data_IF_720648865350
#
_entry.id   IF_720648865350
#
_cell.length_a   1.000
_cell.length_b   1.000
_cell.length_c   1.000
_cell.angle_alpha   90.00
_cell.angle_beta   90.00
_cell.angle_gamma   90.00
#
_symmetry.space_group_name_H-M   'P 1'
#
loop_
_entity.id
_entity.type
_entity.pdbx_description
1 polymer ?
#
# COMPACT_ATOMS: atom_id res chain seq x y z
N UNK A 1 4.00 9.67 -9.32
CA UNK A 1 4.12 8.16 -8.29
C UNK A 1 3.39 7.17 -8.69
N UNK A 2 1.96 6.94 -8.24
CA UNK A 2 1.05 5.93 -8.65
C UNK A 2 1.29 5.44 -10.27
N UNK A 3 1.07 6.44 -11.00
CA UNK A 3 0.90 6.51 -12.49
C UNK A 3 2.12 5.59 -12.73
N UNK A 4 3.34 5.24 -12.54
CA UNK A 4 4.79 5.05 -13.01
C UNK A 4 4.39 3.63 -12.88
N UNK A 5 4.02 2.94 -12.02
CA UNK A 5 3.05 1.03 -12.34
C UNK A 5 2.31 0.69 -13.93
N UNK A 6 1.76 1.77 -14.37
CA UNK A 6 1.55 2.16 -15.69
C UNK A 6 2.36 2.11 -17.30
N UNK A 7 3.55 2.62 -16.28
CA UNK A 7 4.88 3.08 -17.78
C UNK A 7 4.71 4.54 -17.74
N UNK A 8 3.78 4.65 -16.98
CA UNK A 8 3.65 7.04 -17.38
C UNK A 8 5.19 7.25 -16.35
N UNK A 9 5.91 8.10 -17.34
CA UNK A 9 6.86 8.91 -16.23
C UNK A 9 6.65 9.72 -15.42
N UNK A 10 6.24 9.84 -14.35
CA UNK A 10 5.20 11.05 -13.22
C UNK A 10 5.47 10.92 -12.01
N UNK A 11 6.18 12.47 -11.53
CA UNK A 11 6.25 12.28 -9.97
C UNK A 11 5.92 13.40 -9.36
N UNK A 12 5.81 13.46 -7.85
CA UNK A 12 5.74 14.19 -7.07
C UNK A 12 6.33 15.70 -7.62
N UNK A 13 5.26 17.03 -7.31
CA UNK A 13 6.43 18.08 -7.13
C UNK A 13 5.57 19.51 -6.19
N UNK A 14 6.17 20.70 -6.23
CA UNK A 14 5.68 21.95 -5.21
C UNK A 14 4.63 22.39 -6.44
N UNK A 15 3.81 22.87 -5.82
CA UNK A 15 3.22 24.23 -6.57
C UNK A 15 3.66 24.58 -7.38
N UNK A 16 4.29 25.09 -6.80
CA UNK A 16 5.52 26.45 -7.89
C UNK A 16 6.10 25.65 -8.90
N UNK A 17 6.39 24.10 -8.88
CA UNK A 17 7.07 24.13 -10.10
C UNK A 17 6.02 23.41 -10.90
N UNK A 18 4.77 22.95 -10.58
CA UNK A 18 3.63 22.55 -11.16
C UNK A 18 3.38 23.48 -11.82
N UNK A 19 3.06 24.96 -11.52
CA UNK A 19 2.52 26.24 -12.27
C UNK A 19 3.53 26.48 -13.24
N UNK A 20 4.93 26.60 -13.33
CA UNK A 20 5.66 27.10 -14.17
C UNK A 20 5.64 25.68 -14.77
N UNK A 21 5.76 24.37 -14.94
CA UNK A 21 5.38 23.29 -15.92
C UNK A 21 3.69 24.15 -17.30
N UNK A 22 2.94 24.10 -16.66
CA UNK A 22 1.86 25.03 -16.93
C UNK A 22 2.30 25.93 -18.09
N UNK A 23 2.72 26.51 -17.67
CA UNK A 23 3.32 27.82 -18.21
C UNK A 23 4.26 27.27 -19.35
N UNK A 24 4.53 26.24 -19.80
CA UNK A 24 5.37 25.81 -20.38
C UNK A 24 7.09 26.17 -20.12
N UNK A 25 7.22 26.13 -18.90
CA UNK A 25 8.98 26.33 -18.16
C UNK A 25 9.39 24.68 -18.35
N UNK A 26 10.36 24.20 -19.02
CA UNK A 26 11.19 23.17 -18.68
C UNK A 26 11.26 22.49 -17.41
N UNK A 27 10.95 21.30 -17.14
CA UNK A 27 11.42 20.83 -15.64
C UNK A 27 12.94 21.19 -15.26
N UNK A 28 13.56 21.28 -14.70
CA UNK A 28 15.04 21.88 -13.98
C UNK A 28 15.40 20.47 -13.62
N UNK A 29 16.31 19.27 -13.67
CA UNK A 29 16.69 18.07 -12.71
C UNK A 29 17.98 17.68 -13.36
N UNK A 30 18.91 17.18 -12.00
CA UNK A 30 20.04 16.49 -12.31
C UNK A 30 19.54 15.30 -12.97
N UNK A 31 20.47 14.96 -13.70
CA UNK A 31 20.22 13.77 -14.62
C UNK A 31 20.47 12.78 -13.35
N UNK A 32 19.32 12.19 -13.18
CA UNK A 32 19.93 11.19 -12.06
C UNK A 32 20.60 9.80 -12.66
N UNK A 33 20.89 9.54 -11.13
CA UNK A 33 21.63 7.60 -11.23
C UNK A 33 19.83 6.98 -11.22
N UNK A 34 20.13 5.78 -12.18
CA UNK A 34 18.76 4.77 -12.31
C UNK A 34 19.39 3.19 -11.27
N UNK A 35 18.62 3.26 -10.38
CA UNK A 35 18.71 1.29 -9.62
C UNK A 35 17.65 0.65 -10.05
N UNK A 36 18.34 -0.25 -10.84
CA UNK A 36 17.53 -1.58 -11.23
C UNK A 36 17.05 -2.76 -10.07
N UNK A 37 15.67 -2.52 -10.06
CA UNK A 37 15.48 -3.53 -9.24
C UNK A 37 14.38 -5.05 -10.04
N UNK A 38 15.05 -5.91 -9.92
CA UNK A 38 14.81 -7.07 -10.30
C UNK A 38 13.88 -7.88 -9.47
N UNK A 39 12.96 -8.12 -10.35
CA UNK A 39 12.19 -8.99 -9.48
C UNK A 39 11.76 -10.58 -10.51
N UNK A 40 11.91 -11.35 -9.55
CA UNK A 40 12.03 -12.99 -9.65
C UNK A 40 10.75 -13.64 -9.21
N UNK A 41 10.65 -14.69 -10.13
CA UNK A 41 10.09 -15.82 -8.61
C UNK A 41 8.31 -15.04 -9.07
N UNK A 42 7.22 -16.09 -8.21
CA UNK A 42 6.66 -15.53 -8.08
C UNK A 42 5.53 -15.56 -6.58
N UNK A 43 4.65 -14.75 -6.47
CA UNK A 43 4.24 -14.40 -5.10
C UNK A 43 3.44 -16.24 -4.71
N UNK A 44 4.00 -16.08 -3.39
CA UNK A 44 2.73 -17.05 -2.90
C UNK A 44 1.66 -16.78 -2.18
N UNK A 45 0.61 -17.94 -2.13
CA UNK A 45 -0.51 -17.77 -2.15
C UNK A 45 -1.03 -17.64 -0.44
N UNK A 46 -1.79 -16.01 -0.51
CA UNK A 46 -1.62 -15.56 0.65
C UNK A 46 -0.93 -13.97 1.07
N UNK A 47 0.44 -14.28 0.09
CA UNK A 47 0.69 -12.93 -0.13
C UNK A 47 -0.18 -11.77 -0.94
N UNK A 48 0.15 -10.57 -0.42
CA UNK A 48 -0.32 -9.57 -1.23
C UNK A 48 0.55 -8.49 -1.74
N UNK A 49 0.07 -7.41 -2.91
CA UNK A 49 0.51 -6.43 -3.07
C UNK A 49 1.36 -5.04 -2.13
N UNK A 50 0.57 -5.33 -0.93
CA UNK A 50 0.62 -4.73 0.33
C UNK A 50 1.80 -5.26 1.08
N UNK A 51 2.03 -6.93 1.01
CA UNK A 51 3.65 -7.25 1.18
C UNK A 51 4.69 -7.08 0.77
N UNK A 52 4.08 -6.90 -0.45
CA UNK A 52 5.39 -7.42 -1.22
C UNK A 52 5.81 -5.33 -1.54
N UNK A 53 4.97 -4.25 -1.35
CA UNK A 53 5.54 -2.99 -1.30
C UNK A 53 6.34 -2.77 -0.13
N UNK A 54 5.58 -3.29 0.99
CA UNK A 54 6.69 -3.20 2.68
C UNK A 54 8.06 -3.71 2.15
N UNK A 55 7.93 -4.81 1.57
CA UNK A 55 9.08 -5.41 1.44
C UNK A 55 9.82 -4.53 0.48
N UNK A 56 9.31 -4.10 -0.21
CA UNK A 56 10.65 -3.44 -1.64
C UNK A 56 10.83 -1.73 -1.05
N UNK A 57 9.84 -1.52 0.19
CA UNK A 57 9.79 -0.13 0.65
C UNK A 57 11.03 -0.34 1.87
N UNK A 58 11.46 -1.61 2.64
CA UNK A 58 12.33 -1.62 3.50
C UNK A 58 13.39 -1.93 2.72
N UNK A 59 13.85 -2.39 1.50
CA UNK A 59 15.18 -2.63 0.91
C UNK A 59 15.62 -1.92 -0.24
N UNK A 60 15.03 -0.76 -0.37
CA UNK A 60 15.01 0.25 -1.32
C UNK A 60 15.53 1.56 -0.31
N UNK A 61 14.92 1.44 1.42
CA UNK A 61 15.39 2.68 2.30
C UNK A 61 16.44 1.93 3.11
N UNK A 62 16.71 1.11 2.75
CA UNK A 62 18.21 0.42 3.12
C UNK A 62 19.34 0.67 1.82
N UNK A 63 19.26 0.53 1.18
CA UNK A 63 20.12 0.83 -0.18
C UNK A 63 20.59 2.53 -0.29
N UNK A 64 18.92 3.31 0.19
CA UNK A 64 19.53 4.44 -0.13
C UNK A 64 19.33 4.80 -1.93
N UNK A 65 17.97 5.46 -2.42
CA UNK A 65 17.58 5.59 -3.74
C UNK A 65 17.12 7.57 -3.49
N UNK A 66 17.20 8.09 -2.32
CA UNK A 66 17.40 9.49 -2.49
C UNK A 66 17.92 10.52 -3.56
N UNK A 67 17.19 10.99 -4.80
CA UNK A 67 17.22 11.75 -5.62
C UNK A 67 17.35 11.05 -6.89
N UNK A 68 17.00 9.61 -6.66
CA UNK A 68 17.06 8.48 -8.18
C UNK A 68 15.82 8.24 -8.60
N UNK A 69 16.47 7.54 -9.94
CA UNK A 69 14.89 6.39 -10.41
C UNK A 69 15.19 5.15 -9.89
N UNK A 70 14.24 4.28 -9.73
CA UNK A 70 13.99 3.10 -9.61
C UNK A 70 13.57 2.37 -10.68
N UNK A 71 13.73 2.01 -11.41
CA UNK A 71 13.49 1.25 -12.88
C UNK A 71 13.21 -0.87 -12.21
N UNK A 72 11.95 -0.97 -12.19
CA UNK A 72 11.26 -2.40 -12.27
C UNK A 72 11.57 -3.53 -13.23
N UNK A 73 12.62 -4.45 -13.37
CA UNK A 73 12.69 -5.33 -14.19
C UNK A 73 12.50 -6.60 -13.95
N UNK A 74 12.67 -7.46 -14.81
CA UNK A 74 13.23 -8.93 -15.07
C UNK A 74 12.02 -9.79 -14.88
N UNK A 75 11.61 -11.49 -15.17
CA UNK A 75 10.59 -12.48 -15.14
C UNK A 75 9.51 -12.25 -14.02
N UNK A 76 9.96 -11.89 -12.90
CA UNK A 76 8.91 -11.79 -12.51
C UNK A 76 7.83 -10.49 -12.23
N UNK A 77 7.73 -9.74 -13.65
CA UNK A 77 6.78 -8.55 -13.78
C UNK A 77 5.57 -9.33 -14.19
N UNK A 78 5.81 -10.16 -15.24
CA UNK A 78 4.51 -10.71 -15.82
C UNK A 78 3.65 -11.73 -14.55
N UNK A 79 4.43 -11.86 -13.39
CA UNK A 79 3.52 -12.49 -12.57
C UNK A 79 1.96 -11.13 -11.34
N UNK A 80 2.64 -10.13 -12.25
CA UNK A 80 2.09 -8.70 -11.53
C UNK A 80 0.78 -8.33 -12.36
N UNK A 81 0.00 -8.12 -11.59
CA UNK A 81 -1.32 -7.49 -12.22
C UNK A 81 -0.72 -5.80 -11.88
N UNK A 82 -1.10 -4.72 -12.72
CA UNK A 82 -1.19 -3.43 -13.06
C UNK A 82 -1.41 -2.70 -11.83
N UNK A 83 -2.92 -3.08 -11.30
CA UNK A 83 -2.81 -2.96 -9.59
C UNK A 83 -2.13 -3.30 -8.75
N UNK A 84 -0.98 -4.12 -9.33
CA UNK A 84 0.66 -4.03 -7.97
C UNK A 84 1.76 -3.40 -8.54
N UNK A 85 1.74 -3.04 -9.21
CA UNK A 85 3.21 -2.26 -10.09
C UNK A 85 2.45 -0.96 -9.31
N UNK A 86 1.04 -0.42 -9.58
CA UNK A 86 0.75 0.88 -9.58
C UNK A 86 0.68 0.65 -7.46
N UNK A 87 0.59 -0.17 -6.66
CA UNK A 87 0.88 -0.32 -5.33
C UNK A 87 2.47 -0.39 -4.93
N UNK A 88 3.16 -0.46 -5.88
CA UNK A 88 4.17 -0.72 -5.71
C UNK A 88 5.04 0.72 -6.00
N UNK A 89 4.51 1.32 -7.28
CA UNK A 89 5.00 2.86 -7.50
C UNK A 89 5.00 3.67 -6.79
N UNK A 90 3.43 3.73 -5.79
CA UNK A 90 2.56 4.47 -5.09
C UNK A 90 3.70 5.07 -3.55
N UNK A 91 4.32 4.11 -3.55
CA UNK A 91 5.13 4.13 -2.39
C UNK A 91 6.23 4.78 -2.02
N UNK A 92 6.71 5.07 -3.61
CA UNK A 92 7.95 5.87 -3.82
C UNK A 92 8.39 6.90 -3.12
N UNK A 93 7.62 7.91 -2.66
CA UNK A 93 8.10 8.73 -1.68
C UNK A 93 8.85 7.96 -0.39
N UNK A 94 7.74 6.65 0.26
CA UNK A 94 8.04 6.53 0.96
C UNK A 94 9.38 5.72 1.42
N UNK A 95 9.88 5.43 0.09
CA UNK A 95 11.40 4.83 -0.30
C UNK A 95 11.92 6.04 -0.57
N UNK A 96 12.18 6.73 -1.58
CA UNK A 96 12.58 8.24 -1.41
C UNK A 96 13.31 7.89 -2.41
N UNK A 97 12.87 7.28 -3.35
CA UNK A 97 13.07 7.54 -4.95
C UNK A 97 12.61 9.10 -5.71
N UNK A 98 12.70 9.60 -6.52
CA UNK A 98 12.08 10.40 -7.33
C UNK A 98 10.96 9.84 -8.33
N UNK A 99 10.89 8.73 -8.37
CA UNK A 99 10.25 7.61 -9.18
C UNK A 99 10.55 5.89 -9.08
N UNK A 100 9.69 5.33 -9.23
CA UNK A 100 9.58 3.71 -9.35
C UNK A 100 8.82 3.13 -10.38
N UNK A 101 9.66 3.26 -11.33
CA UNK A 101 8.92 2.96 -12.55
C UNK A 101 8.59 1.78 -13.42
N UNK A 102 7.28 1.25 -14.11
CA UNK A 102 6.97 -0.03 -14.72
C UNK A 102 7.08 -0.29 -16.13
N UNK A 103 7.73 -0.43 -16.84
CA UNK A 103 7.81 -0.34 -17.99
C UNK A 103 6.55 -0.73 -18.99
N UNK A 104 6.31 -0.31 -19.86
CA UNK A 104 4.94 -0.77 -20.83
C UNK A 104 5.16 -1.99 -20.95
N UNK A 105 4.26 -3.12 -20.83
CA UNK A 105 4.45 -4.49 -21.13
C UNK A 105 2.82 -4.65 -21.88
N UNK A 106 2.34 -6.24 -22.04
CA UNK A 106 1.28 -6.91 -22.55
C UNK A 106 0.53 -7.14 -21.21
N UNK A 107 0.94 -6.71 -19.57
CA UNK A 107 -0.21 -6.31 -19.14
C UNK A 107 -1.13 -5.15 -18.79
N UNK A 108 0.12 -4.13 -18.97
CA UNK A 108 -0.20 -2.63 -19.31
C UNK A 108 -1.64 -2.46 -20.23
N UNK A 109 -1.07 -3.19 -21.19
CA UNK A 109 -1.87 -3.02 -22.81
C UNK A 109 -3.49 -3.70 -22.26
N UNK A 110 -3.29 -4.85 -21.56
CA UNK A 110 -4.86 -5.66 -21.05
C UNK A 110 -5.38 -4.65 -19.83
N UNK A 111 -5.09 -4.04 -19.32
CA UNK A 111 -5.16 -3.08 -18.28
C UNK A 111 -5.95 -1.84 -18.79
N UNK A 112 -5.42 -1.39 -20.12
CA UNK A 112 -5.84 -0.05 -20.84
C UNK A 112 -7.51 -0.51 -21.41
N UNK A 113 -7.34 -1.80 -21.95
CA UNK A 113 -8.46 -2.74 -22.67
C UNK A 113 -9.98 -2.69 -21.48
N UNK A 114 -9.62 -3.41 -20.56
CA UNK A 114 -9.97 -3.60 -19.31
C UNK A 114 -10.69 -2.45 -18.98
N UNK A 115 -10.25 -1.21 -18.73
CA UNK A 115 -10.70 -0.18 -18.03
C UNK A 115 -11.35 0.64 -19.40
N UNK A 116 -11.70 0.10 -20.29
CA UNK A 116 -12.54 0.64 -21.59
C UNK A 116 -12.08 1.82 -22.84
N UNK A 117 -10.35 1.67 -22.80
CA UNK A 117 -9.84 2.07 -23.87
C UNK A 117 -9.70 1.40 -25.29
N UNK A 118 -10.03 2.02 -26.45
CA UNK A 118 -10.15 1.57 -27.66
C UNK A 118 -9.40 0.31 -28.41
N UNK A 119 -9.81 -1.15 -28.66
CA UNK A 119 -8.86 -2.02 -29.79
C UNK A 119 -8.06 -1.18 -30.70
N UNK A 120 -8.48 0.25 -30.89
CA UNK A 120 -7.17 1.08 -32.30
C UNK A 120 -6.60 1.37 -31.62
N UNK A 121 -6.93 2.57 -30.15
CA UNK A 121 -6.04 3.32 -29.46
C UNK A 121 -5.41 2.41 -28.90
N UNK A 122 -5.37 0.79 -28.71
CA UNK A 122 -4.78 0.48 -27.50
C UNK A 122 -3.48 -0.70 -28.98
N UNK A 123 -3.75 -0.69 -29.88
CA UNK A 123 -2.95 -1.08 -30.76
C UNK A 123 -1.89 0.10 -31.37
N UNK A 124 -2.76 1.21 -31.40
CA UNK A 124 -1.51 2.46 -31.68
C UNK A 124 -0.78 2.18 -30.61
N UNK A 125 -1.00 2.49 -28.87
CA UNK A 125 0.16 2.53 -28.40
C UNK A 125 1.33 1.47 -28.20
N UNK A 126 1.00 0.16 -28.35
CA UNK A 126 1.77 -0.70 -28.86
C UNK A 126 2.65 -0.47 -30.16
N UNK A 127 2.13 -0.31 -31.06
CA UNK A 127 2.98 -0.24 -32.44
C UNK A 127 4.10 1.06 -31.99
N UNK A 128 3.31 2.22 -31.64
CA UNK A 128 3.96 3.24 -30.70
C UNK A 128 5.61 3.08 -29.92
N UNK A 129 5.07 2.28 -29.15
CA UNK A 129 5.73 1.99 -27.95
C UNK A 129 7.09 0.74 -28.66
N UNK A 130 7.01 -0.07 -29.45
CA UNK A 130 7.73 -0.89 -29.86
C UNK A 130 8.57 -0.43 -30.81
N UNK A 131 8.13 0.11 -31.61
CA UNK A 131 8.57 1.36 -32.85
C UNK A 131 9.87 2.33 -32.21
N UNK A 132 9.77 2.61 -30.77
CA UNK A 132 10.30 3.30 -30.07
C UNK A 132 11.33 2.66 -29.27
N UNK A 133 11.38 1.19 -29.15
CA UNK A 133 12.06 0.31 -28.53
C UNK A 133 11.78 0.56 -26.85
N UNK A 134 10.33 0.70 -26.39
CA UNK A 134 10.04 1.37 -25.21
C UNK A 134 8.75 0.02 -24.51
N UNK A 135 8.39 -0.79 -24.87
CA UNK A 135 8.15 -2.08 -25.14
C UNK A 135 8.72 -3.02 -24.40
N UNK A 136 8.39 -3.64 -23.20
CA UNK A 136 8.80 -5.18 -22.95
C UNK A 136 7.99 -6.01 -23.18
N UNK A 137 8.66 -7.28 -23.85
CA UNK A 137 8.02 -8.15 -24.07
C UNK A 137 9.12 -9.35 -23.30
N UNK A 138 8.53 -10.23 -22.35
CA UNK A 138 8.95 -10.92 -21.81
C UNK A 138 9.30 -12.46 -22.30
N UNK A 139 9.02 -12.65 -23.60
CA UNK A 139 9.48 -13.78 -24.32
C UNK A 139 10.76 -13.46 -25.30
N UNK A 140 11.00 -12.02 -25.50
CA UNK A 140 12.26 -11.85 -25.80
C UNK A 140 13.36 -12.25 -24.94
N UNK A 141 14.37 -12.05 -25.73
CA UNK A 141 15.87 -12.13 -24.49
C UNK A 141 15.84 -11.06 -23.97
N UNK A 142 15.96 -11.07 -22.63
CA UNK A 142 16.62 -9.73 -21.52
C UNK A 142 17.08 -8.93 -22.28
N UNK A 143 16.29 -7.90 -22.68
CA UNK A 143 18.04 -7.11 -22.90
C UNK A 143 18.76 -6.74 -21.50
N UNK A 144 20.38 -6.03 -22.14
CA UNK A 144 21.25 -5.92 -21.27
C UNK A 144 21.04 -4.21 -20.55
N UNK A 145 20.69 -4.38 -19.45
CA UNK A 145 20.53 -2.45 -19.09
C UNK A 145 21.16 -1.95 -18.06
N UNK A 146 22.24 -0.97 -18.36
CA UNK A 146 23.18 -0.52 -17.88
C UNK A 146 22.92 0.17 -16.61
N UNK A 147 22.39 -0.49 -15.53
CA UNK A 147 22.00 0.83 -14.21
C UNK A 147 23.23 1.39 -13.18
N UNK A 148 23.03 2.09 -12.69
CA UNK A 148 23.73 2.55 -11.70
C UNK A 148 23.72 1.89 -10.32
N UNK A 149 23.14 1.04 -10.31
CA UNK A 149 23.39 0.07 -9.61
C UNK A 149 21.97 -1.12 -9.58
N UNK A 150 22.11 -2.20 -8.46
CA UNK A 150 20.77 -3.50 -8.76
C UNK A 150 20.52 -4.21 -7.39
N UNK A 151 19.30 -4.43 -7.55
CA UNK A 151 18.83 -5.00 -6.31
C UNK A 151 18.38 -6.25 -7.00
N UNK A 152 18.18 -7.23 -5.99
CA UNK A 152 16.92 -8.09 -6.92
C UNK A 152 15.90 -8.47 -5.53
N UNK A 153 14.88 -9.25 -5.92
CA UNK A 153 13.92 -9.61 -4.98
C UNK A 153 13.67 -11.22 -5.92
N UNK A 154 13.53 -12.02 -4.98
CA UNK A 154 12.73 -13.34 -5.30
C UNK A 154 11.38 -13.00 -4.92
N UNK A 155 9.95 -12.80 -5.64
CA UNK A 155 8.74 -13.36 -5.16
C UNK A 155 8.31 -14.08 -3.91
N UNK A 156 9.12 -15.12 -3.81
CA UNK A 156 8.50 -16.33 -3.14
C UNK A 156 8.92 -16.22 -2.02
N UNK A 157 10.00 -15.09 -1.71
CA UNK A 157 10.45 -14.54 -0.44
C UNK A 157 9.99 -14.04 0.47
N UNK A 158 8.88 -13.18 -0.74
CA UNK A 158 7.68 -12.32 0.42
C UNK A 158 7.23 -13.03 0.95
N UNK A 159 6.94 -12.45 2.33
CA UNK A 159 5.71 -12.86 3.34
C UNK A 159 5.03 -11.89 3.98
N UNK A 160 3.79 -12.27 4.71
CA UNK A 160 2.70 -11.37 5.12
C UNK A 160 3.39 -10.47 6.19
N UNK A 161 3.06 -9.49 5.87
CA UNK A 161 3.81 -8.10 7.05
C UNK A 161 2.93 -7.19 7.15
N UNK A 162 3.90 -6.42 8.37
CA UNK A 162 2.92 -4.92 8.55
C UNK A 162 4.14 -4.27 8.65
N UNK A 163 3.71 -2.90 8.48
CA UNK A 163 4.89 -1.66 8.70
C UNK A 163 5.00 -0.77 10.01
N UNK A 164 5.51 -0.70 10.78
CA UNK A 164 5.27 0.13 12.02
C UNK A 164 6.08 -0.02 13.28
N UNK A 165 6.07 0.68 14.51
CA UNK A 165 4.70 1.03 14.65
C UNK A 165 4.79 2.82 13.92
N UNK A 166 6.05 3.38 14.04
CA UNK A 166 6.49 4.69 13.99
C UNK A 166 6.76 4.97 12.21
N UNK A 167 7.01 4.21 11.37
CA UNK A 167 7.79 4.48 9.69
C UNK A 167 7.01 2.86 8.85
N UNK A 168 6.84 3.48 7.79
CA UNK A 168 6.67 2.88 6.59
C UNK A 168 7.78 1.54 5.64
N UNK A 169 9.17 2.00 6.71
CA UNK A 169 10.20 0.75 6.08
C UNK A 169 10.43 0.27 7.37
N UNK A 170 9.58 -0.08 8.36
CA UNK A 170 9.45 -0.84 9.99
C UNK A 170 8.62 -1.74 9.79
N UNK A 171 9.41 -2.47 8.24
CA UNK A 171 8.69 -4.00 7.87
C UNK A 171 8.94 -4.94 9.11
N UNK A 172 7.91 -5.62 9.77
CA UNK A 172 8.02 -6.36 10.70
C UNK A 172 7.20 -8.21 10.05
N UNK A 173 7.08 -9.01 10.00
CA UNK A 173 6.91 -10.35 9.45
C UNK A 173 5.18 -10.67 10.35
N UNK A 174 4.50 -10.79 10.06
CA UNK A 174 3.18 -10.50 10.60
C UNK A 174 2.99 -11.70 11.48
N UNK A 175 3.81 -12.95 11.22
CA UNK A 175 3.62 -14.17 12.60
C UNK A 175 4.37 -13.38 13.49
N UNK A 176 5.91 -12.28 12.94
CA UNK A 176 6.52 -11.58 14.50
C UNK A 176 5.95 -10.68 15.12
N UNK A 177 4.96 -10.30 14.65
CA UNK A 177 3.73 -8.93 15.20
C UNK A 177 3.66 -8.86 16.58
N UNK A 178 3.32 -9.41 17.43
CA UNK A 178 3.67 -10.08 18.88
C UNK A 178 5.20 -9.72 18.92
N UNK A 179 5.87 -10.30 18.49
CA UNK A 179 7.24 -10.11 19.13
C UNK A 179 7.69 -9.07 19.11
N UNK A 180 7.96 -8.19 18.08
CA UNK A 180 8.08 -6.83 17.78
C UNK A 180 7.47 -5.82 18.74
N UNK A 181 6.06 -6.40 19.32
CA UNK A 181 5.39 -5.02 19.88
C UNK A 181 5.85 -5.30 21.26
N UNK A 182 5.40 -6.89 21.75
CA UNK A 182 6.18 -6.21 23.39
C UNK A 182 7.02 -6.10 23.75
N UNK A 183 8.74 -5.80 23.47
CA UNK A 183 9.80 -4.78 23.20
C UNK A 183 9.87 -3.57 23.07
N UNK A 184 9.01 -3.15 22.35
CA UNK A 184 8.31 -1.47 21.58
C UNK A 184 7.86 -1.00 23.23
N UNK A 185 7.13 -1.74 23.92
CA UNK A 185 6.67 -1.22 24.98
C UNK A 185 7.73 -0.66 26.06
N UNK A 186 8.77 -1.44 25.94
CA UNK A 186 10.04 -1.36 27.02
C UNK A 186 11.18 -0.14 26.67
N UNK A 187 11.02 -0.35 25.49
CA UNK A 187 12.31 0.29 24.87
C UNK A 187 12.32 1.72 24.72
N UNK A 188 13.72 2.71 24.56
CA UNK A 188 13.63 4.16 25.27
C UNK A 188 12.79 4.60 23.63
N UNK A 189 12.14 5.93 23.90
CA UNK A 189 11.61 6.38 23.05
C UNK A 189 12.24 6.98 21.91
N UNK A 190 11.56 6.15 20.47
CA UNK A 190 12.09 6.03 19.82
C UNK A 190 11.55 5.28 18.11
N UNK A 191 11.69 5.05 17.09
CA UNK A 191 11.00 4.59 16.22
C UNK A 191 10.30 3.20 16.71
N UNK A 192 11.22 2.54 17.22
CA UNK A 192 10.24 1.07 17.94
C UNK A 192 10.51 1.24 19.55
N UNK A 193 9.85 2.43 19.99
CA UNK A 193 9.58 2.33 21.93
C UNK A 193 8.94 3.44 21.92
N UNK A 194 8.21 3.38 23.13
CA UNK A 194 7.20 3.98 23.92
C UNK A 194 7.73 4.03 25.29
N UNK A 195 8.67 3.68 26.03
CA UNK A 195 9.01 3.61 27.18
C UNK A 195 7.90 3.60 28.37
N UNK A 196 7.40 2.25 28.38
CA UNK A 196 6.04 2.41 29.04
C UNK A 196 7.13 1.41 29.93
N UNK A 197 6.76 1.74 31.14
CA UNK A 197 7.43 1.29 32.82
C UNK A 197 6.75 -0.14 32.60
N UNK A 198 7.42 -0.83 33.24
CA UNK A 198 7.17 -2.63 33.35
C UNK A 198 5.57 -2.96 34.05
N UNK A 199 5.79 -2.25 34.87
CA UNK A 199 4.94 -2.32 35.85
C UNK A 199 3.42 -1.86 35.52
N UNK A 200 3.16 -1.25 34.44
CA UNK A 200 2.28 -0.23 33.55
C UNK A 200 1.67 -1.38 32.31
N UNK A 201 2.91 -2.31 32.09
CA UNK A 201 3.28 -3.15 30.63
C UNK A 201 1.95 -3.86 30.53
N UNK A 202 1.23 -4.11 31.38
CA UNK A 202 0.29 -5.52 31.21
C UNK A 202 -0.87 -4.47 31.81
N UNK A 203 -1.11 -3.22 32.15
CA UNK A 203 -2.84 -2.52 32.72
C UNK A 203 -3.44 -2.33 31.26
N UNK A 204 -4.74 -3.02 31.77
CA UNK A 204 -5.93 -3.04 31.09
C UNK A 204 -7.15 -2.12 32.10
N UNK A 205 -7.33 -0.56 30.93
CA UNK A 205 -8.17 0.55 31.52
C UNK A 205 -10.04 -0.39 31.58
N UNK A 206 -10.01 -0.19 32.46
CA UNK A 206 -11.96 -0.54 32.07
C UNK A 206 -12.67 0.81 32.16
N UNK A 207 -13.65 0.66 30.96
CA UNK A 207 -14.73 1.87 30.69
C UNK A 207 -16.00 1.44 30.27
N UNK A 208 -16.81 1.58 30.31
CA UNK A 208 -18.13 2.18 29.56
C UNK A 208 -18.44 2.76 28.70
N UNK A 209 -18.69 1.83 27.68
CA UNK A 209 -18.56 2.01 26.21
C UNK A 209 -20.24 2.24 25.54
N UNK A 210 -20.90 3.51 25.65
CA UNK A 210 -22.76 3.30 25.65
C UNK A 210 -23.34 2.31 26.71
N UNK A 211 -23.04 2.65 27.52
CA UNK A 211 -23.70 1.33 28.89
C UNK A 211 -23.47 0.10 29.09
N UNK A 212 -22.07 -0.41 28.24
CA UNK A 212 -21.68 -1.35 28.28
C UNK A 212 -20.24 -1.34 28.53
N UNK A 213 -20.07 -2.82 29.29
CA UNK A 213 -18.48 -2.61 30.19
C UNK A 213 -17.48 -3.02 29.00
N UNK A 214 -16.29 -2.77 28.95
CA UNK A 214 -15.12 -2.82 27.86
C UNK A 214 -14.01 -2.36 28.33
N UNK A 215 -12.59 -3.02 27.58
CA UNK A 215 -11.59 -3.47 28.00
C UNK A 215 -10.45 -2.58 27.46
N UNK A 216 -9.53 -2.09 27.67
CA UNK A 216 -8.62 -1.44 26.34
C UNK A 216 -7.35 -1.86 27.28
N UNK A 217 -6.24 -2.41 26.49
CA UNK A 217 -4.81 -3.14 27.12
C UNK A 217 -4.17 -2.16 25.70
N UNK A 218 -2.82 -2.28 26.22
CA UNK A 218 -1.60 -1.69 25.36
C UNK A 218 -1.66 -2.60 24.21
N UNK A 219 -1.43 -2.11 22.78
CA UNK A 219 -2.04 -3.13 21.63
C UNK A 219 -3.34 -2.86 21.26
N UNK A 220 -4.33 -2.59 21.64
CA UNK A 220 -5.96 -2.66 21.34
C UNK A 220 -5.91 -1.88 20.21
N UNK A 221 -6.67 -2.59 19.24
CA UNK A 221 -6.77 -1.80 18.38
C UNK A 221 -8.22 -0.96 18.12
N UNK A 222 -7.89 0.41 17.95
CA UNK A 222 -8.81 1.03 18.19
C UNK A 222 -9.62 2.49 17.07
N UNK A 223 -8.29 2.50 15.86
CA UNK A 223 -9.21 2.45 14.34
C UNK A 223 -8.60 1.59 13.35
N UNK A 224 -9.32 1.05 12.64
CA UNK A 224 -9.10 -0.16 11.60
C UNK A 224 -10.32 0.51 10.22
N UNK A 225 -8.53 1.57 9.37
CA UNK A 225 -9.82 1.57 8.23
C UNK A 225 -8.89 0.98 6.99
N UNK A 226 -10.08 1.09 6.01
CA UNK A 226 -9.59 0.23 4.76
C UNK A 226 -9.33 1.38 3.95
N UNK A 227 -8.35 2.40 3.80
CA UNK A 227 -8.19 3.22 3.38
C UNK A 227 -7.05 3.41 2.35
N UNK A 228 -6.71 4.93 1.58
CA UNK A 228 -5.72 5.06 0.76
C UNK A 228 -5.49 4.61 -1.03
N UNK A 229 -5.35 5.20 -1.43
CA UNK A 229 -5.56 5.15 -3.47
C UNK A 229 -4.02 3.49 -3.61
N UNK A 230 -3.27 3.55 -2.56
CA UNK A 230 -2.34 2.86 -2.58
C UNK A 230 -2.81 1.17 -2.91
N UNK A 231 -3.93 1.06 -1.93
CA UNK A 231 -4.89 -0.24 -1.84
C UNK A 231 -5.69 -0.61 -2.28
N UNK A 232 -6.55 0.44 -2.20
CA UNK A 232 -8.27 0.78 -2.84
C UNK A 232 -8.47 0.78 -4.42
N UNK A 233 -7.39 0.89 -4.95
CA UNK A 233 -7.29 1.03 -6.21
C UNK A 233 -6.87 -0.66 -6.86
N UNK A 234 -6.79 -1.62 -6.18
CA UNK A 234 -6.18 -3.28 -6.17
C UNK A 234 -7.32 -3.83 -5.78
N UNK A 235 -8.07 -4.14 -6.92
CA UNK A 235 -9.49 -5.40 -6.89
C UNK A 235 -8.75 -6.59 -5.88
N UNK A 236 -7.80 -6.96 -5.62
CA UNK A 236 -7.06 -8.31 -5.48
C UNK A 236 -7.34 -7.90 -3.85
N UNK A 237 -6.97 -7.07 -2.85
CA UNK A 237 -7.04 -7.00 -2.05
C UNK A 237 -8.21 -6.40 -0.97
N UNK A 238 -9.47 -5.96 -2.46
CA UNK A 238 -10.38 -5.51 -1.57
C UNK A 238 -11.46 -6.61 -2.10
N UNK A 239 -11.17 -7.27 -2.85
CA UNK A 239 -12.48 -8.93 -3.06
C UNK A 239 -11.53 -8.95 -1.98
N UNK A 240 -10.32 -9.74 -1.68
CA UNK A 240 -9.67 -10.40 -0.57
C UNK A 240 -10.24 -9.77 0.56
N UNK A 241 -10.23 -8.44 1.00
CA UNK A 241 -10.92 -7.79 2.41
C UNK A 241 -12.17 -8.27 2.90
N UNK A 242 -13.12 -8.33 1.38
CA UNK A 242 -14.91 -8.53 1.20
C UNK A 242 -14.94 -10.06 1.79
N UNK A 243 -13.93 -11.34 1.26
CA UNK A 243 -14.35 -12.58 1.13
C UNK A 243 -13.70 -12.98 3.05
N UNK A 244 -12.71 -12.15 3.72
CA UNK A 244 -12.39 -12.17 4.93
C UNK A 244 -13.82 -12.06 5.59
N UNK A 245 -14.17 -10.29 5.63
CA UNK A 245 -15.43 -10.32 6.12
C UNK A 245 -16.45 -11.16 5.77
N UNK A 246 -16.65 -11.60 4.90
CA UNK A 246 -17.84 -12.80 4.62
C UNK A 246 -17.36 -14.33 5.37
N UNK A 247 -16.02 -14.68 5.63
CA UNK A 247 -15.72 -15.86 6.34
C UNK A 247 -16.12 -15.74 8.01
N UNK A 248 -15.70 -14.38 8.42
CA UNK A 248 -15.79 -13.93 9.24
C UNK A 248 -17.38 -13.93 10.13
N UNK A 249 -18.10 -13.39 9.32
CA UNK A 249 -19.48 -13.56 9.86
C UNK A 249 -20.00 -14.91 9.47
N UNK A 250 -19.57 -15.96 8.53
CA UNK A 250 -20.12 -17.54 8.50
C UNK A 250 -19.72 -18.06 9.89
N UNK A 251 -18.42 -17.52 10.47
CA UNK A 251 -18.05 -18.34 12.04
C UNK A 251 -18.33 -17.72 13.03
N UNK A 252 -19.56 -16.46 12.82
CA UNK A 252 -20.53 -16.04 13.69
C UNK A 252 -19.22 -14.89 14.54
N UNK A 253 -17.84 -14.46 14.12
CA UNK A 253 -17.35 -13.34 14.23
C UNK A 253 -17.32 -12.01 14.33
N UNK A 254 -17.60 -11.10 15.32
CA UNK A 254 -17.82 -9.67 15.35
C UNK A 254 -16.25 -8.82 15.48
N UNK A 255 -16.42 -7.84 14.87
CA UNK A 255 -15.61 -6.59 15.33
C UNK A 255 -16.18 -6.01 16.79
N UNK A 256 -14.98 -5.64 17.47
CA UNK A 256 -15.01 -5.10 18.95
C UNK A 256 -15.97 -3.78 18.48
N UNK A 257 -17.14 -3.30 19.25
CA UNK A 257 -17.88 -2.28 19.05
C UNK A 257 -16.98 -0.86 19.49
N UNK A 258 -16.34 -0.73 20.54
CA UNK A 258 -15.68 0.63 20.13
C UNK A 258 -14.30 0.99 19.35
N UNK A 259 -13.82 0.12 18.44
CA UNK A 259 -12.92 -0.06 17.42
C UNK A 259 -13.83 1.13 15.99
N UNK A 260 -12.96 2.15 15.82
CA UNK A 260 -13.59 2.96 14.59
C UNK A 260 -13.13 2.30 13.17
N UNK A 261 -14.24 1.76 12.68
CA UNK A 261 -13.79 1.46 10.89
C UNK A 261 -14.47 1.97 10.35
N UNK A 262 -13.73 2.02 9.20
CA UNK A 262 -13.80 2.66 7.74
C UNK A 262 -13.64 1.80 6.62
N UNK A 263 -14.45 2.33 5.36
CA UNK A 263 -13.80 2.19 4.25
C UNK A 263 -14.18 3.28 3.31
N UNK A 264 -13.18 3.51 2.95
CA UNK A 264 -12.99 4.93 1.94
C UNK A 264 -12.19 4.67 0.74
N UNK A 265 -12.74 4.11 -0.49
CA UNK A 265 -12.19 3.80 -1.67
C UNK A 265 -11.74 5.29 -2.12
N UNK A 266 -10.87 4.50 -3.51
CA UNK A 266 -10.65 6.41 -4.02
C UNK A 266 -11.18 6.53 -5.07
N UNK A 267 -12.42 5.33 -5.52
CA UNK A 267 -13.32 5.45 -6.93
C UNK A 267 -14.13 4.54 -6.44
N UNK A 268 -15.72 5.12 -7.35
CA UNK A 268 -16.58 4.30 -6.67
C UNK A 268 -16.96 3.08 -7.42
N UNK A 269 -15.93 2.36 -8.51
CA UNK A 269 -15.57 1.47 -9.02
C UNK A 269 -15.81 0.14 -7.98
N UNK A 270 -14.70 0.98 -6.73
CA UNK A 270 -14.94 -0.33 -6.20
C UNK A 270 -16.07 -0.64 -5.23
N UNK A 271 -16.74 0.61 -5.02
CA UNK A 271 -18.38 0.25 -4.47
C UNK A 271 -18.83 -0.61 -5.23
N UNK A 272 -18.66 -0.24 -6.56
CA UNK A 272 -19.62 -1.35 -7.60
C UNK A 272 -19.49 -2.71 -7.69
N UNK A 273 -18.01 -2.98 -7.51
CA UNK A 273 -17.75 -4.84 -7.50
C UNK A 273 -17.78 -5.08 -6.60
N UNK A 274 -17.67 -4.67 -5.09
CA UNK A 274 -18.54 -4.98 -3.61
C UNK A 274 -19.85 -5.36 -3.74
N UNK A 275 -20.70 -4.44 -4.07
CA UNK A 275 -21.84 -4.80 -4.52
C UNK A 275 -22.35 -5.71 -5.30
N UNK A 276 -21.75 -6.10 -6.53
CA UNK A 276 -22.00 -6.37 -7.24
C UNK A 276 -21.51 -8.19 -7.01
N UNK A 277 -20.67 -8.33 -6.29
CA UNK A 277 -20.05 -9.18 -5.65
C UNK A 277 -20.54 -9.94 -4.51
N UNK A 278 -21.67 -9.41 -3.75
CA UNK A 278 -22.43 -9.44 -2.60
C UNK A 278 -21.38 -9.31 -1.35
N UNK A 279 -20.21 -8.55 -1.35
CA UNK A 279 -19.29 -8.75 0.02
C UNK A 279 -19.54 -7.32 0.34
N UNK A 280 -19.81 -6.48 0.00
CA UNK A 280 -20.21 -5.20 0.79
C UNK A 280 -21.25 -5.26 2.29
N UNK A 281 -22.30 -6.22 1.90
CA UNK A 281 -23.21 -6.18 3.23
C UNK A 281 -22.31 -6.95 4.14
N UNK A 282 -21.19 -8.02 4.08
CA UNK A 282 -20.07 -8.25 4.70
C UNK A 282 -19.64 -7.83 5.76
N UNK A 283 -18.43 -6.46 4.40
CA UNK A 283 -18.35 -5.37 5.15
C UNK A 283 -18.51 -4.97 6.02
N UNK A 284 -20.56 -4.22 5.88
CA UNK A 284 -20.88 -3.70 6.56
C UNK A 284 -21.43 -3.75 7.65
N UNK A 285 -21.67 -5.62 8.06
CA UNK A 285 -21.57 -6.47 8.83
C UNK A 285 -20.24 -6.29 10.11
N UNK A 286 -19.25 -6.10 9.57
CA UNK A 286 -18.06 -5.99 10.62
C UNK A 286 -17.27 -4.14 10.66
N UNK A 287 -18.48 -3.63 10.21
CA UNK A 287 -18.05 -2.07 10.89
C UNK A 287 -17.85 -1.14 9.38
N UNK A 288 -17.14 -1.94 8.50
CA UNK A 288 -16.57 -1.43 7.22
C UNK A 288 -17.57 -0.59 6.39
N UNK A 289 -18.41 0.33 7.06
CA UNK A 289 -19.10 0.92 5.83
C UNK A 289 -18.45 2.15 5.06
N UNK A 290 -19.14 2.19 4.03
CA UNK A 290 -18.78 3.11 2.89
C UNK A 290 -18.34 4.49 3.66
N UNK A 291 -18.07 5.18 3.76
CA UNK A 291 -17.54 6.97 4.86
C UNK A 291 -17.11 7.89 3.95
N UNK A 292 -17.40 7.42 2.14
CA UNK A 292 -16.35 8.55 1.55
C UNK A 292 -15.92 8.18 0.36
N UNK A 293 -15.85 8.84 -0.74
CA UNK A 293 -14.35 8.74 -1.55
C UNK A 293 -13.40 9.83 -1.43
N UNK A 294 -12.26 9.25 -1.24
CA UNK A 294 -11.00 10.43 -1.08
C UNK A 294 -9.92 9.62 0.31
N UNK A 295 -9.00 10.41 0.73
CA UNK A 295 -7.90 10.29 1.61
C UNK A 295 -8.27 9.82 2.37
N UNK A 296 -9.08 10.68 3.48
CA UNK A 296 -9.78 9.85 4.51
C UNK A 296 -8.34 9.74 5.62
N UNK A 297 -8.30 8.16 6.43
CA UNK A 297 -7.69 8.38 7.63
C UNK A 297 -6.24 8.41 6.85
N UNK A 298 -5.79 8.25 5.18
CA UNK A 298 -4.47 7.73 4.70
C UNK A 298 -4.01 9.18 5.26
N UNK A 299 -4.51 10.44 4.91
CA UNK A 299 -3.83 11.75 5.66
C UNK A 299 -3.78 12.20 6.39
N UNK A 300 -4.60 11.85 7.59
CA UNK A 300 -4.74 12.07 9.03
C UNK A 300 -6.04 12.11 8.94
N UNK A 301 -6.88 12.43 8.16
CA UNK A 301 -8.26 12.69 8.69
C UNK A 301 -9.30 11.85 9.01
N UNK A 302 -8.86 10.80 9.93
CA UNK A 302 -9.49 9.83 11.00
C UNK A 302 -10.95 10.19 11.59
N UNK A 303 -10.77 11.67 11.71
CA UNK A 303 -12.05 12.14 12.71
C UNK A 303 -11.75 11.57 14.22
N UNK A 304 -12.90 12.08 15.25
CA UNK A 304 -12.40 11.86 16.47
C UNK A 304 -12.56 10.15 16.83
N UNK A 305 -12.03 9.55 17.71
CA UNK A 305 -12.59 8.56 18.76
C UNK A 305 -13.43 9.26 19.42
N UNK A 306 -14.39 8.11 19.79
CA UNK A 306 -15.90 7.73 20.68
C UNK A 306 -14.98 8.45 22.03
N UNK A 307 -15.26 9.25 22.73
CA UNK A 307 -15.33 10.20 23.69
C UNK A 307 -14.77 9.00 25.22
N UNK A 308 -15.63 8.05 25.07
CA UNK A 308 -15.25 7.01 25.89
C UNK A 308 -14.34 6.20 25.76
N UNK A 309 -13.86 5.88 24.83
CA UNK A 309 -12.73 5.27 24.09
C UNK A 309 -11.45 6.23 24.37
N UNK A 310 -11.73 7.65 23.74
CA UNK A 310 -10.34 8.80 23.85
C UNK A 310 -9.74 9.32 25.48
N UNK A 311 -11.09 8.91 26.34
CA UNK A 311 -10.67 9.29 27.63
C UNK A 311 -10.01 8.06 28.86
N UNK A 312 -10.73 6.95 27.89
CA UNK A 312 -9.84 5.10 28.69
C UNK A 312 -8.52 5.44 27.91
N UNK A 313 -7.81 6.17 26.66
CA UNK A 313 -6.59 6.15 26.50
C UNK A 313 -5.88 7.08 27.24
N UNK A 314 -6.30 8.49 27.04
CA UNK A 314 -5.66 9.41 27.86
C UNK A 314 -5.91 9.14 29.38
N UNK A 315 -6.71 8.93 29.85
CA UNK A 315 -6.16 8.69 31.84
C UNK A 315 -5.73 7.40 32.03
N UNK A 316 -5.03 6.86 30.81
CA UNK A 316 -4.26 5.26 31.65
C UNK A 316 -3.27 5.46 31.23
N UNK A 317 -2.64 6.13 29.96
CA UNK A 317 -1.33 6.53 29.67
C UNK A 317 -1.05 5.57 27.95
#
# INVERSE_FOLDING_TARGET
DLIEGLGVAGWGVGGIEAEAAMLGQPMSMVLPGVVGFKLTGKLRNGVTATDLVLTVTQMLRKHGVVGKFVEFYGKGMGELSLADTATIANMSPEYGATMGFFPVDHVTLLYLKLTGTSDETVSMVESYLRANKMFVDYSEPEQDRAYSSYLLLDLAEVEPCISGPKRPHDRVALKDMKADWHPCLDNKVGFKGFAVPKQEQDKVAKFSFHGQPAELKHGSVVIAAITSCTNTSNPSVMLGAGLVAKKACELGLEVKRWIKTSLAPGSGVVTKYLHQSGLQKYLNQQGFHLVGYGCTTCIGNSGDLDESVANAISEND
#
